data_IF_177854635360
#
_entry.id   IF_177854635360
#
_cell.length_a   1.000
_cell.length_b   1.000
_cell.length_c   1.000
_cell.angle_alpha   90.00
_cell.angle_beta   90.00
_cell.angle_gamma   90.00
#
_symmetry.space_group_name_H-M   'P 1'
#
loop_
_entity.id
_entity.type
_entity.pdbx_description
1 polymer ?
#
# COMPACT_ATOMS: atom_id res chain seq x y z
N UNK A 1 -44.23 -70.42 6.77
CA UNK A 1 -44.31 -69.75 7.87
C UNK A 1 -42.86 -69.18 7.57
N UNK A 2 -42.30 -67.77 7.66
CA UNK A 2 -41.67 -66.99 7.08
C UNK A 2 -40.53 -66.42 8.10
N UNK A 3 -38.83 -67.04 6.98
CA UNK A 3 -38.13 -66.88 8.20
C UNK A 3 -37.76 -64.86 7.67
N UNK A 4 -37.65 -64.24 8.58
CA UNK A 4 -37.51 -62.81 8.55
C UNK A 4 -35.75 -62.97 8.94
N UNK A 5 -34.58 -62.24 8.11
CA UNK A 5 -33.52 -62.21 7.98
C UNK A 5 -33.90 -60.67 8.40
N UNK A 6 -32.55 -60.72 9.64
CA UNK A 6 -32.41 -59.34 10.35
C UNK A 6 -30.99 -58.74 9.47
N UNK A 7 -31.37 -57.49 8.96
CA UNK A 7 -30.47 -56.56 8.16
C UNK A 7 -29.45 -55.82 9.39
N UNK A 8 -28.47 -55.78 8.87
CA UNK A 8 -27.26 -55.12 9.27
C UNK A 8 -27.52 -53.69 9.71
N UNK A 9 -26.54 -53.49 10.55
CA UNK A 9 -25.99 -51.76 10.96
C UNK A 9 -24.32 -52.09 11.35
N UNK A 10 -23.78 -51.36 10.32
CA UNK A 10 -22.45 -51.57 10.03
C UNK A 10 -22.52 -49.43 10.39
N UNK A 11 -22.48 -49.24 11.83
CA UNK A 11 -21.78 -48.02 11.90
C UNK A 11 -20.57 -47.29 11.54
N UNK A 12 -20.54 -46.67 10.68
CA UNK A 12 -19.24 -45.90 10.05
C UNK A 12 -19.12 -44.52 10.63
N UNK A 13 -18.39 -44.49 11.93
CA UNK A 13 -17.82 -43.31 12.15
C UNK A 13 -16.57 -42.54 11.98
N UNK A 14 -17.05 -41.82 10.70
CA UNK A 14 -16.29 -41.19 10.06
C UNK A 14 -15.60 -40.03 10.71
N UNK A 15 -14.37 -40.14 11.06
CA UNK A 15 -13.62 -38.51 12.02
C UNK A 15 -13.18 -37.95 11.18
N UNK A 16 -14.22 -36.77 11.17
CA UNK A 16 -14.04 -35.33 10.33
C UNK A 16 -12.56 -35.13 10.59
N UNK A 17 -11.40 -34.97 10.17
CA UNK A 17 -10.89 -34.12 10.31
C UNK A 17 -10.67 -33.10 9.29
N UNK A 18 -10.81 -31.79 10.44
CA UNK A 18 -11.05 -30.33 9.83
C UNK A 18 -9.67 -29.94 9.85
N UNK A 19 -8.83 -29.99 8.84
CA UNK A 19 -7.62 -29.52 8.72
C UNK A 19 -8.18 -28.10 8.63
N UNK A 20 -7.39 -27.04 9.61
CA UNK A 20 -7.44 -25.65 9.68
C UNK A 20 -6.57 -24.67 8.61
N UNK A 21 -7.34 -24.58 7.52
CA UNK A 21 -6.36 -23.86 6.74
C UNK A 21 -5.77 -22.59 7.05
N UNK A 22 -4.55 -22.64 7.06
CA UNK A 22 -4.17 -20.91 7.44
C UNK A 22 -4.32 -19.73 6.72
N UNK A 23 -5.01 -18.80 7.59
CA UNK A 23 -5.43 -17.67 6.92
C UNK A 23 -4.95 -16.96 6.65
N UNK A 24 -4.16 -16.74 4.70
CA UNK A 24 -3.75 -15.54 4.73
C UNK A 24 -3.93 -14.37 4.92
N UNK A 25 -3.59 -13.83 6.07
CA UNK A 25 -3.64 -12.34 6.95
C UNK A 25 -3.68 -11.46 5.47
N UNK A 26 -5.04 -10.58 5.41
CA UNK A 26 -4.46 -9.48 4.13
C UNK A 26 -3.07 -8.53 4.28
N UNK A 27 -2.57 -8.21 3.40
CA UNK A 27 -1.95 -7.53 3.74
C UNK A 27 -2.23 -6.01 3.96
N UNK A 28 -1.31 -4.88 4.40
CA UNK A 28 -1.68 -3.78 4.64
C UNK A 28 -1.80 -3.08 3.40
N UNK A 29 -2.61 -1.86 3.58
CA UNK A 29 -3.02 -1.19 2.12
C UNK A 29 -2.47 0.36 2.59
N UNK A 30 -1.49 0.95 1.22
CA UNK A 30 -1.28 2.34 1.46
C UNK A 30 -1.77 3.29 1.13
N UNK A 31 -1.97 4.43 1.68
CA UNK A 31 -2.81 5.32 1.30
C UNK A 31 -2.24 6.24 -0.03
N UNK A 32 -3.29 6.54 -1.13
CA UNK A 32 -2.48 6.94 -1.86
C UNK A 32 -3.00 8.09 -2.43
N UNK A 33 -3.92 8.76 -1.82
CA UNK A 33 -4.41 9.84 -2.03
C UNK A 33 -5.42 10.39 -3.16
N UNK A 34 -5.53 9.51 -3.94
CA UNK A 34 -6.14 8.70 -4.77
C UNK A 34 -7.42 8.07 -5.15
N UNK A 35 -8.22 7.44 -6.10
CA UNK A 35 -8.83 6.36 -6.30
C UNK A 35 -8.36 4.99 -6.88
N UNK A 36 -8.64 4.44 -6.05
CA UNK A 36 -8.88 4.05 -4.68
C UNK A 36 -7.98 4.59 -4.02
N UNK A 37 -8.69 5.02 -2.63
CA UNK A 37 -7.58 5.56 -1.40
C UNK A 37 -6.76 4.64 -0.78
N UNK A 38 -7.24 3.54 -0.84
CA UNK A 38 -5.74 3.11 -0.33
C UNK A 38 -5.61 1.52 -1.34
N UNK A 39 -4.59 1.02 -1.12
CA UNK A 39 -4.16 -0.03 -2.28
C UNK A 39 -3.12 -0.80 -1.95
N UNK A 40 -2.86 -2.26 -2.45
CA UNK A 40 -1.94 -3.17 -1.64
C UNK A 40 -0.87 -2.25 -3.30
N UNK A 41 0.45 -2.45 -3.14
CA UNK A 41 1.54 -1.92 -4.16
C UNK A 41 1.21 -1.03 -5.11
N UNK A 42 0.90 0.04 -4.67
CA UNK A 42 0.00 1.09 -5.52
C UNK A 42 1.35 1.43 -6.61
N UNK A 43 0.97 1.93 -7.72
CA UNK A 43 1.90 2.35 -8.93
C UNK A 43 2.21 3.26 -8.34
N UNK A 44 1.49 4.87 -7.94
CA UNK A 44 2.16 5.70 -7.37
C UNK A 44 1.37 6.27 -6.00
N UNK A 45 1.74 7.50 -4.68
CA UNK A 45 1.42 7.81 -4.03
C UNK A 45 1.17 9.52 -4.06
N UNK A 46 0.36 10.23 -4.07
CA UNK A 46 0.38 11.48 -3.92
C UNK A 46 0.44 11.81 -2.13
N UNK A 47 1.54 12.29 -2.11
CA UNK A 47 1.61 12.53 -0.29
C UNK A 47 1.84 13.72 0.41
N UNK A 48 1.23 15.28 -0.17
CA UNK A 48 1.26 16.53 0.25
C UNK A 48 -0.23 17.07 0.11
N UNK A 49 -1.70 16.43 -0.38
CA UNK A 49 -2.54 16.67 -0.43
C UNK A 49 -2.95 17.63 -1.30
N UNK A 50 -1.61 18.47 -2.17
CA UNK A 50 -2.23 19.54 -3.13
C UNK A 50 -1.32 19.31 -4.28
N UNK A 51 -1.55 17.98 -4.70
CA UNK A 51 -0.59 17.21 -5.99
C UNK A 51 0.92 17.71 -6.72
N UNK A 52 1.71 18.86 -5.02
CA UNK A 52 2.98 19.06 -5.28
C UNK A 52 3.80 18.00 -5.43
N UNK A 53 3.88 17.03 -4.46
CA UNK A 53 4.55 15.67 -4.17
C UNK A 53 4.24 14.24 -4.72
N UNK A 54 4.44 13.62 -5.14
CA UNK A 54 4.01 12.90 -5.72
C UNK A 54 5.29 11.46 -6.12
N UNK A 55 4.84 10.21 -5.39
CA UNK A 55 6.09 9.50 -5.62
C UNK A 55 5.86 8.38 -6.63
N UNK A 56 6.47 7.93 -7.74
CA UNK A 56 6.18 7.19 -8.41
C UNK A 56 7.42 6.31 -9.28
N UNK A 57 7.56 6.13 -10.33
CA UNK A 57 8.72 5.47 -11.14
C UNK A 57 9.60 6.79 -12.32
N UNK A 58 10.23 5.45 -13.13
CA UNK A 58 10.89 6.39 -14.13
C UNK A 58 9.74 6.31 -15.07
N UNK A 59 9.55 7.21 -16.31
CA UNK A 59 8.16 8.02 -16.55
C UNK A 59 8.58 6.80 -17.80
N UNK A 60 7.21 5.99 -17.98
CA UNK A 60 7.33 4.72 -18.92
C UNK A 60 5.95 4.62 -19.93
N UNK A 61 6.05 4.77 -21.37
CA UNK A 61 4.61 5.42 -21.57
C UNK A 61 3.43 6.25 -21.47
N UNK A 62 2.44 6.16 -21.25
CA UNK A 62 1.80 7.18 -20.96
C UNK A 62 1.50 7.57 -19.27
N UNK A 63 2.39 6.97 -18.68
CA UNK A 63 2.22 7.29 -17.40
C UNK A 63 3.01 8.57 -16.90
N UNK A 64 2.60 9.68 -16.47
CA UNK A 64 2.77 11.21 -16.27
C UNK A 64 4.22 10.47 -15.09
N UNK A 65 4.42 9.87 -14.61
CA UNK A 65 4.99 9.64 -13.21
C UNK A 65 5.82 8.28 -12.84
N UNK A 66 5.00 7.62 -13.99
CA UNK A 66 5.76 5.93 -13.96
C UNK A 66 5.28 5.39 -12.63
N UNK A 67 5.81 3.84 -12.54
CA UNK A 67 5.24 3.28 -11.11
C UNK A 67 6.42 2.93 -10.06
N UNK A 68 5.73 3.20 -9.30
CA UNK A 68 7.01 2.45 -7.88
C UNK A 68 7.50 1.17 -8.02
N UNK A 69 8.90 0.74 -7.92
CA UNK A 69 9.38 -0.46 -8.00
C UNK A 69 9.08 -0.92 -6.21
N UNK A 70 8.24 -1.99 -6.07
CA UNK A 70 7.54 -2.43 -4.59
C UNK A 70 8.84 -4.03 -4.64
N UNK A 71 9.84 -3.47 -3.62
CA UNK A 71 10.62 -4.97 -3.63
C UNK A 71 10.34 -5.98 -2.22
N UNK A 72 9.42 -5.40 -1.57
CA UNK A 72 8.74 -6.37 -0.27
C UNK A 72 7.17 -5.45 0.00
N UNK A 73 6.76 -6.18 0.14
CA UNK A 73 5.16 -6.06 0.98
C UNK A 73 4.78 -7.14 1.65
N UNK A 74 5.07 -7.16 2.77
CA UNK A 74 4.64 -7.85 4.11
C UNK A 74 3.44 -6.92 5.26
N UNK A 75 2.94 -7.94 5.89
CA UNK A 75 2.23 -7.78 7.41
C UNK A 75 2.94 -6.41 8.05
N UNK A 76 4.06 -5.85 8.15
CA UNK A 76 4.38 -5.07 8.75
C UNK A 76 5.21 -4.06 8.07
N UNK A 77 5.60 -3.93 7.22
CA UNK A 77 6.24 -2.98 6.17
C UNK A 77 6.48 -3.45 4.52
N UNK A 78 6.29 -2.27 3.56
CA UNK A 78 6.44 -2.59 2.62
C UNK A 78 7.65 -1.73 2.01
N UNK A 79 8.86 -1.90 1.00
CA UNK A 79 9.41 -1.48 0.62
C UNK A 79 9.60 -1.24 -0.82
N UNK A 80 10.02 0.12 -1.20
CA UNK A 80 9.68 0.84 -2.56
C UNK A 80 10.93 1.59 -2.68
N UNK A 81 11.33 1.50 -4.44
CA UNK A 81 11.94 2.40 -5.21
C UNK A 81 11.49 3.39 -6.43
N UNK A 82 11.78 4.37 -6.60
CA UNK A 82 11.30 5.05 -7.48
C UNK A 82 11.54 6.83 -7.64
N UNK A 83 10.84 7.58 -8.13
CA UNK A 83 11.01 8.80 -8.27
C UNK A 83 10.10 9.29 -7.30
N UNK A 84 10.83 10.57 -6.59
CA UNK A 84 9.54 11.60 -6.42
C UNK A 84 9.72 12.65 -7.17
N UNK A 85 8.75 12.96 -7.73
CA UNK A 85 8.21 13.88 -8.60
C UNK A 85 7.63 15.32 -7.94
N UNK A 86 8.71 16.52 -7.85
CA UNK A 86 8.18 17.77 -6.85
C UNK A 86 7.89 18.63 -7.89
N UNK A 87 5.91 19.34 -7.71
CA UNK A 87 6.35 20.55 -8.85
C UNK A 87 6.58 21.77 -8.54
N UNK A 88 7.32 22.65 -8.92
CA UNK A 88 8.38 24.30 -8.90
C UNK A 88 7.16 24.92 -8.82
N UNK A 89 5.69 24.81 -8.85
CA UNK A 89 5.12 25.67 -9.22
C UNK A 89 4.80 27.32 -9.51
N UNK A 90 5.51 27.24 -10.62
CA UNK A 90 6.15 28.20 -11.59
C UNK A 90 5.22 28.22 -12.74
N UNK A 91 4.91 29.37 -13.14
CA UNK A 91 4.42 30.66 -12.01
C UNK A 91 3.37 30.10 -10.71
N UNK A 92 2.32 29.09 -11.16
CA UNK A 92 1.58 28.73 -10.05
C UNK A 92 1.75 27.37 -9.94
N UNK A 93 0.52 26.43 -8.74
CA UNK A 93 0.63 25.14 -9.06
C UNK A 93 0.07 24.50 -10.32
N UNK A 94 -0.36 25.09 -10.81
CA UNK A 94 -1.13 24.83 -11.82
C UNK A 94 0.11 24.59 -13.18
N UNK A 95 0.25 25.77 -13.54
CA UNK A 95 1.37 26.05 -14.58
C UNK A 95 2.88 25.45 -14.38
N UNK A 96 3.21 24.58 -13.36
CA UNK A 96 4.31 24.63 -12.86
C UNK A 96 5.14 23.14 -13.37
N UNK A 97 5.91 23.28 -13.21
CA UNK A 97 6.55 21.73 -13.82
C UNK A 97 7.41 20.61 -12.91
N UNK A 98 7.24 19.21 -13.02
CA UNK A 98 7.54 17.90 -12.00
C UNK A 98 8.61 17.74 -12.73
N UNK A 99 9.85 17.68 -11.58
CA UNK A 99 11.57 17.21 -12.03
C UNK A 99 11.71 16.46 -10.48
N UNK A 100 12.15 14.73 -11.37
CA UNK A 100 12.15 13.56 -10.64
C UNK A 100 13.34 13.66 -10.04
N UNK A 101 13.43 12.84 -8.65
CA UNK A 101 14.77 12.85 -8.27
C UNK A 101 14.43 11.37 -7.13
N UNK A 102 15.66 10.30 -7.32
CA UNK A 102 15.72 8.73 -7.07
C UNK A 102 15.28 8.95 -5.30
N UNK A 103 14.39 8.13 -5.21
CA UNK A 103 13.26 7.96 -3.84
C UNK A 103 13.80 6.52 -3.14
N UNK A 104 13.73 6.67 -1.86
CA UNK A 104 13.45 5.73 -1.39
C UNK A 104 12.15 4.89 -0.37
N UNK A 105 11.33 4.79 -0.46
CA UNK A 105 10.58 4.21 0.20
C UNK A 105 10.13 3.32 0.95
N UNK A 106 9.23 3.63 2.39
CA UNK A 106 9.39 2.70 3.60
C UNK A 106 7.79 3.10 3.96
N UNK A 107 6.79 2.19 3.81
CA UNK A 107 5.60 2.29 4.34
C UNK A 107 5.37 1.03 5.44
N UNK A 108 5.18 1.75 7.25
CA UNK A 108 4.98 1.09 8.33
C UNK A 108 3.99 0.83 8.79
N UNK A 109 4.21 0.56 10.37
CA UNK A 109 2.93 1.17 11.43
C UNK A 109 1.88 0.38 10.83
N UNK A 110 1.35 -0.76 10.63
CA UNK A 110 0.25 -1.65 10.51
C UNK A 110 -0.56 -1.04 11.29
N UNK A 111 -2.18 -0.52 11.19
CA UNK A 111 -3.10 -0.48 11.67
C UNK A 111 -4.76 -1.19 10.96
N UNK A 112 -5.12 -1.45 11.53
CA UNK A 112 -6.37 -2.17 11.06
C UNK A 112 -6.60 -2.47 9.41
N UNK A 113 -5.33 -2.82 8.98
CA UNK A 113 -4.75 -3.25 7.60
C UNK A 113 -4.60 -1.63 6.84
N UNK A 114 -4.01 -1.05 7.21
CA UNK A 114 -3.64 0.47 6.60
C UNK A 114 -2.14 0.70 7.35
N UNK A 115 -1.14 0.73 6.36
CA UNK A 115 -0.23 1.35 6.73
C UNK A 115 -0.24 2.76 7.13
N UNK A 116 0.70 3.54 8.15
CA UNK A 116 -0.08 4.26 8.94
C UNK A 116 1.31 5.54 8.67
N UNK A 117 2.67 5.06 8.98
CA UNK A 117 3.42 5.69 8.28
C UNK A 117 4.26 5.76 6.72
N UNK A 118 4.46 6.59 6.27
CA UNK A 118 5.21 6.72 5.55
C UNK A 118 6.51 7.33 5.45
N UNK A 119 7.52 6.92 5.06
CA UNK A 119 8.81 7.25 5.59
C UNK A 119 9.68 7.47 3.93
N UNK A 120 10.12 8.30 2.97
CA UNK A 120 10.92 8.80 1.85
C UNK A 120 12.26 9.13 2.23
N UNK A 121 12.75 9.11 1.65
CA UNK A 121 14.37 9.37 1.70
C UNK A 121 14.51 9.85 0.15
N UNK A 122 15.66 11.19 -0.03
CA UNK A 122 15.78 11.59 -1.46
C UNK A 122 16.47 12.64 -1.21
N UNK A 123 17.75 13.05 -2.55
CA UNK A 123 18.63 14.20 -1.90
C UNK A 123 17.54 15.17 -3.05
N UNK A 124 17.91 16.85 -1.90
CA UNK A 124 17.06 18.03 -2.89
C UNK A 124 18.19 19.03 -2.63
N UNK A 125 18.62 18.95 -4.21
CA UNK A 125 19.83 20.69 -4.28
C UNK A 125 21.09 19.70 -3.26
N UNK A 126 21.39 18.73 -3.57
CA UNK A 126 22.64 18.37 -3.19
C UNK A 126 22.43 17.84 -1.76
N UNK A 127 21.03 18.30 -0.77
CA UNK A 127 20.88 17.56 0.69
C UNK A 127 20.28 16.61 0.82
N UNK A 128 20.44 15.45 2.08
CA UNK A 128 19.72 15.04 1.87
C UNK A 128 18.33 15.01 2.60
N UNK A 129 16.99 14.64 2.22
CA UNK A 129 15.92 15.15 2.52
C UNK A 129 15.28 13.79 3.49
N UNK A 130 14.66 13.61 4.65
CA UNK A 130 13.86 12.59 5.07
C UNK A 130 12.69 13.27 5.79
N UNK A 131 11.69 12.65 4.90
CA UNK A 131 10.44 13.07 5.18
C UNK A 131 9.78 11.94 5.43
N UNK A 132 9.18 11.98 7.09
CA UNK A 132 7.81 10.93 7.59
C UNK A 132 6.46 11.85 7.51
N UNK A 133 5.74 11.28 7.12
CA UNK A 133 4.48 11.49 7.32
C UNK A 133 3.23 9.95 7.75
N UNK A 134 2.97 10.91 8.59
CA UNK A 134 1.50 9.69 9.25
C UNK A 134 -0.29 10.32 8.53
N UNK A 135 -0.58 8.85 8.49
CA UNK A 135 -1.72 8.85 7.74
C UNK A 135 -3.19 9.58 8.77
N UNK A 136 -3.56 10.22 8.28
CA UNK A 136 -4.78 11.27 9.27
C UNK A 136 -5.98 11.01 8.24
N UNK A 137 -6.96 11.07 9.32
CA UNK A 137 -8.16 10.46 9.01
C UNK A 137 -9.16 11.85 9.58
N UNK A 138 -9.78 12.81 8.53
CA UNK A 138 -10.32 13.80 8.28
C UNK A 138 -12.39 13.26 8.46
N UNK A 139 -12.49 12.55 9.14
CA UNK A 139 -13.92 12.09 9.02
C UNK A 139 -14.43 11.70 7.91
N UNK A 140 -14.20 12.10 6.02
CA UNK A 140 -14.51 11.78 5.26
C UNK A 140 -13.45 11.37 4.15
N UNK A 141 -12.51 11.91 4.53
CA UNK A 141 -11.44 11.33 3.67
C UNK A 141 -9.81 10.94 4.29
N UNK A 142 -9.22 11.20 3.95
CA UNK A 142 -7.81 10.82 4.41
C UNK A 142 -6.24 11.31 3.90
N UNK A 143 -5.56 11.72 4.43
CA UNK A 143 -4.45 12.56 4.46
C UNK A 143 -2.63 11.83 4.35
N UNK A 144 -1.95 12.51 3.97
CA UNK A 144 -0.42 12.41 4.66
C UNK A 144 -0.62 14.11 5.69
N UNK A 145 -0.39 13.39 7.25
CA UNK A 145 0.37 15.22 7.95
C UNK A 145 2.06 14.86 8.19
N UNK A 146 2.50 15.26 8.70
CA UNK A 146 3.82 15.82 8.93
C UNK A 146 4.13 14.86 10.00
N UNK A 147 4.43 13.98 10.31
CA UNK A 147 4.48 12.89 11.27
C UNK A 147 5.94 13.99 12.16
N UNK A 148 5.90 14.15 13.35
CA UNK A 148 6.60 14.16 14.83
C UNK A 148 7.63 12.99 15.14
#
# INVERSE_FOLDING_TARGET
MAHRTLSTLLAAVALLLAAAAPSLAALPRALTQERPAFAVRPAQISYTGDGTGILGGRRSGGDRFGRIAWSAWTQRSAQGRGQVWLNDCRPDCAGGSFSPRPVRIVLSQPRAGKFRLLTIRYRYRGKPVLDRRSVEHHGRYWTYGIAR
#
